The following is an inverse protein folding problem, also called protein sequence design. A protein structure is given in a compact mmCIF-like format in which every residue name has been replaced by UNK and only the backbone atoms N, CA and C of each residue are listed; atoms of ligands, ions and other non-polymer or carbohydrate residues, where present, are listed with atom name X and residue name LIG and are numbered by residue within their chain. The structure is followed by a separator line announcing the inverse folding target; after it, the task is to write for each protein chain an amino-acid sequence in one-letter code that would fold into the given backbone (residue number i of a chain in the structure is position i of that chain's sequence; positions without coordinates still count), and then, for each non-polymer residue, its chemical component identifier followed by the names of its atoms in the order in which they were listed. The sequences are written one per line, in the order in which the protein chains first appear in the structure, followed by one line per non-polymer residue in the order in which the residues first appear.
data_IF_500125845443
#
_entry.id   IF_500125845443
#
_cell.length_a   1.000
_cell.length_b   1.000
_cell.length_c   1.000
_cell.angle_alpha   90.00
_cell.angle_beta   90.00
_cell.angle_gamma   90.00
#
_symmetry.space_group_name_H-M   'P 1'
#
loop_
_entity.id
_entity.type
_entity.pdbx_description
1 polymer ?
#
# COMPACT_ATOMS: atom_id res chain seq x y z
N UNK A 1 -4.20 -6.95 46.28
CA UNK A 1 -3.07 -6.91 46.07
C UNK A 1 -2.62 -6.36 44.71
N UNK A 2 -3.71 -6.56 43.98
CA UNK A 2 -3.20 -5.94 42.15
C UNK A 2 -4.40 -4.59 42.02
N UNK A 3 -5.33 -4.37 43.50
CA UNK A 3 -5.58 -2.57 42.86
C UNK A 3 -5.20 -1.64 42.98
N UNK A 4 -4.10 -1.36 44.14
CA UNK A 4 -3.03 -0.57 44.33
C UNK A 4 -2.26 -0.05 42.87
N UNK A 5 -1.47 -1.45 42.62
CA UNK A 5 -0.87 -1.42 41.77
C UNK A 5 -1.05 -0.71 40.13
N UNK A 6 -2.51 -1.35 39.87
CA UNK A 6 -3.05 -0.79 38.46
C UNK A 6 -3.47 0.63 38.86
N UNK A 7 -4.05 1.41 39.93
CA UNK A 7 -3.91 2.59 40.29
C UNK A 7 -3.26 3.36 40.51
N UNK A 8 -1.75 2.95 40.98
CA UNK A 8 -0.37 3.60 40.47
C UNK A 8 -0.01 3.53 39.04
N UNK A 9 -0.82 2.46 38.40
CA UNK A 9 -0.42 2.53 36.80
C UNK A 9 -1.39 3.52 36.10
N UNK A 10 -2.27 3.15 36.35
CA UNK A 10 -3.25 4.52 35.88
C UNK A 10 -2.58 5.86 36.06
N UNK A 11 -2.38 6.32 37.11
CA UNK A 11 -1.60 7.68 38.07
C UNK A 11 -0.69 8.01 36.84
N UNK A 12 0.15 7.08 37.08
CA UNK A 12 1.31 7.04 35.93
C UNK A 12 0.78 7.49 34.11
N UNK A 13 0.27 6.66 34.22
CA UNK A 13 -0.66 7.04 32.65
C UNK A 13 -1.03 8.32 32.69
N UNK A 14 -1.49 9.48 33.58
CA UNK A 14 -2.27 10.43 33.03
C UNK A 14 -1.58 10.97 32.01
N UNK A 15 -2.32 12.22 31.02
CA UNK A 15 -1.63 12.83 29.91
C UNK A 15 -0.74 13.68 30.29
N UNK A 16 -1.05 14.60 31.28
CA UNK A 16 0.24 15.66 31.73
C UNK A 16 1.44 15.08 32.23
N UNK A 17 0.88 14.30 33.13
CA UNK A 17 2.02 13.63 33.18
C UNK A 17 3.09 13.12 32.49
N UNK A 18 3.14 12.05 31.44
CA UNK A 18 3.21 11.91 30.40
C UNK A 18 4.08 13.31 29.26
N UNK A 19 2.98 13.78 29.15
CA UNK A 19 3.87 15.01 28.40
C UNK A 19 4.89 15.77 29.39
N UNK A 20 5.01 15.78 30.91
CA UNK A 20 5.83 16.31 31.43
C UNK A 20 7.38 15.44 31.72
N UNK A 21 7.24 13.81 31.91
CA UNK A 21 8.28 13.11 31.47
C UNK A 21 8.78 13.16 30.02
N UNK A 22 7.80 13.27 28.98
CA UNK A 22 8.54 12.99 27.56
C UNK A 22 9.18 14.14 27.34
N UNK A 23 8.83 15.48 28.01
CA UNK A 23 9.40 16.98 27.66
C UNK A 23 10.94 17.17 29.01
N UNK A 24 11.15 16.44 29.98
CA UNK A 24 11.81 17.14 31.08
C UNK A 24 12.57 16.15 31.51
N UNK A 25 11.79 14.59 31.31
CA UNK A 25 12.78 13.44 32.01
C UNK A 25 12.33 12.41 30.96
N UNK A 26 12.42 12.37 29.64
CA UNK A 26 12.67 11.39 28.98
C UNK A 26 13.44 9.73 29.18
N UNK A 27 14.93 10.27 30.24
CA UNK A 27 15.04 8.92 30.42
C UNK A 27 14.46 8.22 31.63
N UNK A 28 13.33 8.71 32.17
CA UNK A 28 12.23 8.11 33.11
C UNK A 28 11.52 7.10 32.43
N UNK A 29 10.50 7.65 31.03
CA UNK A 29 10.00 7.51 30.41
C UNK A 29 11.15 5.28 29.75
N UNK A 30 12.21 5.47 29.56
CA UNK A 30 13.31 4.85 29.19
C UNK A 30 13.37 3.80 30.36
N UNK A 31 13.92 3.75 31.83
CA UNK A 31 13.47 3.21 32.82
C UNK A 31 12.71 2.13 32.93
N UNK A 32 11.30 3.02 32.74
CA UNK A 32 9.81 2.48 32.42
C UNK A 32 9.84 1.21 31.39
N UNK A 33 10.36 1.38 30.56
CA UNK A 33 10.15 0.28 29.25
C UNK A 33 10.96 -0.35 29.61
N UNK A 34 12.40 -0.14 30.06
CA UNK A 34 13.57 -1.45 30.25
C UNK A 34 13.21 -2.09 31.01
N UNK A 35 12.11 -1.90 32.12
CA UNK A 35 11.16 -2.75 33.06
C UNK A 35 10.15 -3.61 32.91
N UNK A 36 9.46 -3.04 32.06
CA UNK A 36 8.31 -3.65 31.20
C UNK A 36 8.50 -4.55 30.34
N UNK A 37 9.95 -4.25 29.75
CA UNK A 37 10.75 -5.23 28.89
C UNK A 37 10.74 -6.64 29.62
N UNK A 38 12.12 -6.01 30.71
CA UNK A 38 12.19 -7.14 31.73
C UNK A 38 11.55 -8.10 32.42
N UNK A 39 10.33 -7.63 32.88
CA UNK A 39 9.15 -8.00 33.88
C UNK A 39 8.43 -8.54 32.64
N UNK A 40 8.19 -8.49 31.25
CA UNK A 40 7.39 -8.94 30.09
C UNK A 40 5.60 -8.91 31.19
N UNK A 41 5.47 -8.06 31.85
CA UNK A 41 4.22 -7.93 32.36
C UNK A 41 3.08 -7.41 31.47
N UNK A 42 2.91 -7.60 30.24
CA UNK A 42 2.65 -6.65 29.66
C UNK A 42 0.87 -6.58 29.48
N UNK A 43 -0.17 -7.52 30.19
CA UNK A 43 -1.23 -7.77 30.66
C UNK A 43 -1.91 -6.92 31.43
N UNK A 44 -1.23 -5.96 31.87
CA UNK A 44 -1.79 -5.59 33.05
C UNK A 44 -2.10 -3.61 32.49
N UNK A 45 -2.65 -2.98 33.33
CA UNK A 45 -3.30 -1.46 33.25
C UNK A 45 -1.60 -0.32 32.63
N UNK A 46 -0.63 -1.08 31.83
CA UNK A 46 0.02 -0.37 31.26
C UNK A 46 0.01 0.10 29.92
N UNK A 47 -1.23 -0.24 29.40
CA UNK A 47 -1.19 -0.07 27.85
C UNK A 47 -1.72 1.90 27.56
N UNK A 48 -2.06 2.41 28.51
CA UNK A 48 -2.92 3.71 28.74
C UNK A 48 -1.54 4.32 28.96
N UNK A 49 -0.64 3.99 29.63
CA UNK A 49 0.96 4.78 29.75
C UNK A 49 1.97 4.81 28.86
N UNK A 50 2.19 3.69 27.90
CA UNK A 50 2.89 3.25 26.99
C UNK A 50 1.52 4.56 25.58
N UNK A 51 0.73 3.91 25.14
CA UNK A 51 0.46 5.14 24.68
C UNK A 51 0.56 6.30 24.87
N UNK A 52 0.61 6.77 25.98
CA UNK A 52 0.67 8.44 26.26
C UNK A 52 1.57 8.69 25.78
N UNK A 53 2.50 7.95 26.33
CA UNK A 53 3.93 8.19 26.49
C UNK A 53 4.57 8.52 24.85
N UNK A 54 4.11 7.34 23.91
CA UNK A 54 3.89 7.49 22.56
C UNK A 54 3.47 8.89 21.46
N UNK A 55 2.07 8.90 21.88
CA UNK A 55 2.05 10.09 21.46
C UNK A 55 2.00 11.61 22.12
N UNK A 56 2.63 11.85 23.39
CA UNK A 56 3.36 13.04 23.51
C UNK A 56 5.05 13.18 23.20
N UNK A 57 4.97 11.52 23.20
CA UNK A 57 6.73 11.71 22.24
C UNK A 57 6.34 12.46 20.35
N UNK A 58 5.31 12.14 19.79
CA UNK A 58 5.12 12.18 18.55
C UNK A 58 4.31 13.89 18.48
N UNK A 59 4.02 14.25 19.54
CA UNK A 59 3.51 15.53 19.14
C UNK A 59 4.31 16.73 19.41
N UNK A 60 5.34 16.10 20.30
CA UNK A 60 6.80 17.21 20.97
C UNK A 60 8.10 16.71 19.75
N UNK A 61 7.88 17.88 18.88
CA UNK A 61 8.95 17.31 17.98
C UNK A 61 10.81 18.07 18.99
N UNK A 62 10.35 17.98 20.13
CA UNK A 62 11.51 18.17 20.62
C UNK A 62 12.13 17.12 21.44
N UNK A 63 11.10 16.17 21.37
CA UNK A 63 11.14 14.54 22.15
C UNK A 63 12.31 13.57 21.47
N UNK A 64 12.46 12.71 21.80
CA UNK A 64 13.69 11.37 21.69
C UNK A 64 12.95 10.82 20.58
N UNK A 65 12.03 10.73 20.14
CA UNK A 65 11.33 10.28 18.63
C UNK A 65 12.47 11.00 17.55
N UNK A 66 11.79 12.18 17.88
CA UNK A 66 12.79 13.34 16.54
C UNK A 66 14.38 13.21 16.40
N UNK A 67 14.94 13.69 17.72
CA UNK A 67 16.05 13.38 18.06
C UNK A 67 16.78 12.18 17.95
N UNK A 68 16.46 11.22 17.69
CA UNK A 68 16.96 9.82 17.18
C UNK A 68 16.64 9.59 15.92
N UNK A 69 16.07 10.38 15.27
CA UNK A 69 15.88 10.82 13.84
C UNK A 69 17.34 11.51 13.02
N UNK A 70 17.30 12.38 13.98
CA UNK A 70 18.47 13.59 13.69
C UNK A 70 19.80 13.38 13.69
N UNK A 71 20.63 12.06 12.77
CA UNK A 71 21.66 11.02 13.22
C UNK A 71 22.97 11.98 12.93
N UNK A 72 22.73 13.41 12.43
CA UNK A 72 23.69 14.52 12.54
C UNK A 72 24.01 15.93 13.72
N UNK A 73 22.65 15.64 14.08
CA UNK A 73 22.64 16.91 15.20
C UNK A 73 22.72 16.02 16.94
N UNK A 74 22.55 14.57 16.75
CA UNK A 74 22.08 14.07 18.10
C UNK A 74 23.17 13.28 18.62
N UNK A 75 24.57 13.34 17.90
CA UNK A 75 25.72 12.61 18.50
C UNK A 75 25.36 10.75 18.62
N UNK A 76 25.96 10.45 19.56
CA UNK A 76 25.35 9.30 20.15
C UNK A 76 24.45 8.22 20.50
N UNK A 77 23.30 9.65 20.93
CA UNK A 77 21.84 9.56 21.33
C UNK A 77 21.67 8.82 19.44
N UNK A 78 21.85 9.72 18.83
CA UNK A 78 21.31 9.48 17.21
C UNK A 78 21.62 8.28 16.53
N UNK A 79 22.74 7.84 16.73
CA UNK A 79 23.45 6.64 16.82
C UNK A 79 22.70 5.21 17.37
N UNK A 80 22.73 5.21 18.48
CA UNK A 80 22.27 4.29 20.07
C UNK A 80 20.82 3.85 19.26
N UNK A 81 20.49 4.89 19.59
CA UNK A 81 18.61 5.03 19.67
C UNK A 81 18.05 4.89 20.46
N UNK A 82 18.45 4.41 21.89
CA UNK A 82 18.31 3.90 22.98
C UNK A 82 16.79 4.07 23.54
N UNK A 83 16.41 5.02 23.15
CA UNK A 83 15.01 5.15 23.05
C UNK A 83 13.72 4.44 22.43
N UNK A 84 14.10 4.52 21.17
CA UNK A 84 13.29 3.76 19.95
C UNK A 84 13.78 1.88 19.94
N UNK A 85 14.73 1.67 20.33
CA UNK A 85 15.65 0.83 20.50
C UNK A 85 14.94 -0.02 21.58
N UNK A 86 14.43 0.49 22.87
CA UNK A 86 13.79 -0.10 23.93
C UNK A 86 12.04 -0.46 23.96
N UNK A 87 11.91 0.84 23.42
CA UNK A 87 10.29 0.63 23.17
C UNK A 87 9.85 -0.09 21.85
N UNK A 88 10.55 -0.21 20.84
CA UNK A 88 9.84 -0.61 19.64
C UNK A 88 10.94 -1.71 19.23
N UNK A 89 11.97 -2.48 19.78
CA UNK A 89 12.65 -3.41 18.87
C UNK A 89 12.34 -4.37 20.24
N UNK A 90 11.14 -4.53 21.05
CA UNK A 90 10.92 -5.36 21.36
C UNK A 90 9.08 -6.05 20.73
N UNK A 91 8.99 -6.84 19.72
CA UNK A 91 8.34 -7.39 19.34
C UNK A 91 6.69 -8.30 20.08
N UNK A 92 7.54 -8.69 21.56
CA UNK A 92 6.66 -9.10 22.35
C UNK A 92 5.40 -7.87 23.13
N UNK A 93 6.37 -6.89 23.27
CA UNK A 93 6.30 -5.84 24.32
C UNK A 93 4.85 -5.23 23.18
N UNK A 94 5.65 -4.92 21.93
CA UNK A 94 4.84 -3.98 20.81
C UNK A 94 3.28 -4.87 20.64
N UNK A 95 3.57 -6.22 20.36
CA UNK A 95 1.94 -7.24 20.23
C UNK A 95 1.17 -7.43 21.38
N UNK A 96 2.01 -7.28 22.48
CA UNK A 96 0.89 -7.44 23.80
C UNK A 96 0.30 -6.44 24.47
N UNK A 97 1.12 -4.89 24.01
CA UNK A 97 0.56 -3.70 24.50
C UNK A 97 -0.66 -3.01 22.90
N UNK A 98 -1.69 -3.84 23.13
CA UNK A 98 -2.40 -3.57 22.11
C UNK A 98 -2.60 -2.32 21.04
N UNK A 99 -2.51 -1.54 22.33
CA UNK A 99 -2.51 -0.12 21.76
C UNK A 99 -1.60 0.96 21.68
N UNK A 100 -0.09 0.01 21.46
CA UNK A 100 1.24 0.89 21.87
C UNK A 100 1.59 1.96 20.17
N UNK A 101 1.43 1.14 19.22
CA UNK A 101 1.17 1.42 18.07
C UNK A 101 -0.06 2.49 17.00
N UNK A 102 -1.35 2.53 18.30
CA UNK A 102 -2.22 2.74 17.38
C UNK A 102 -2.26 3.98 17.39
N UNK A 103 -2.07 4.79 16.95
CA UNK A 103 -2.78 6.52 16.59
C UNK A 103 -4.05 6.83 16.92
N UNK A 104 -4.26 8.08 17.57
CA UNK A 104 -5.55 8.90 17.97
C UNK A 104 -6.12 8.71 16.46
N UNK A 105 -7.18 8.73 16.04
CA UNK A 105 -7.51 8.73 14.95
C UNK A 105 -8.02 9.97 14.39
N UNK A 106 -7.83 10.81 15.08
CA UNK A 106 -8.71 12.43 14.83
C UNK A 106 -6.94 13.36 15.27
N UNK A 107 -6.32 12.59 16.20
CA UNK A 107 -4.96 12.98 15.78
C UNK A 107 -4.59 12.94 14.02
N UNK A 108 -3.99 11.76 13.98
CA UNK A 108 -3.33 11.02 12.80
C UNK A 108 -4.17 12.67 11.60
N UNK A 109 -5.10 12.31 11.36
CA UNK A 109 -5.41 13.54 10.43
C UNK A 109 -5.11 14.62 10.68
N UNK A 110 -4.03 15.35 11.42
CA UNK A 110 -3.66 16.50 11.76
C UNK A 110 -2.58 16.69 11.81
N UNK A 111 -1.77 15.05 11.45
CA UNK A 111 -0.38 15.01 11.58
C UNK A 111 0.03 15.22 9.91
N UNK A 112 1.44 16.24 10.35
CA UNK A 112 2.15 16.90 9.50
C UNK A 112 3.14 15.57 8.89
N UNK A 113 3.62 15.87 8.16
CA UNK A 113 4.24 14.52 7.11
C UNK A 113 5.70 14.45 8.10
N UNK A 114 6.47 15.10 9.10
CA UNK A 114 7.35 14.87 9.45
C UNK A 114 6.74 14.10 10.97
N UNK A 115 5.05 13.96 11.57
CA UNK A 115 4.54 13.45 12.65
C UNK A 115 4.78 11.73 11.70
N UNK A 116 4.32 12.04 10.38
CA UNK A 116 3.85 10.44 9.46
C UNK A 116 5.61 9.60 9.15
N UNK A 117 6.46 10.89 9.24
CA UNK A 117 8.04 10.03 8.80
C UNK A 117 8.08 9.49 9.90
N UNK A 118 8.33 10.62 11.46
CA UNK A 118 8.27 8.88 12.84
C UNK A 118 7.93 8.25 13.13
N UNK A 119 6.44 8.17 12.47
CA UNK A 119 5.44 7.00 12.72
C UNK A 119 5.86 5.79 11.82
N UNK A 120 6.32 6.14 10.62
CA UNK A 120 6.63 5.21 9.48
C UNK A 120 7.88 4.29 10.32
N UNK A 121 8.78 5.26 10.60
CA UNK A 121 10.14 4.74 11.15
C UNK A 121 10.21 3.71 12.33
N UNK A 122 9.10 3.88 13.76
CA UNK A 122 8.84 3.70 14.54
C UNK A 122 8.49 2.01 14.17
N UNK A 123 7.65 2.47 13.19
CA UNK A 123 6.72 0.92 12.71
C UNK A 123 7.95 0.25 11.88
N UNK A 124 8.71 0.61 11.05
CA UNK A 124 9.57 -0.18 10.40
C UNK A 124 10.89 -1.08 11.61
N UNK A 125 11.43 -0.17 12.83
CA UNK A 125 11.54 -0.93 13.86
C UNK A 125 11.05 -1.53 14.46
N UNK A 126 9.60 -1.76 14.68
CA UNK A 126 8.68 -3.23 15.13
C UNK A 126 8.86 -4.20 14.51
N UNK A 127 8.89 -3.32 13.30
CA UNK A 127 8.69 -4.73 11.94
C UNK A 127 9.93 -5.49 11.78
N UNK A 128 11.07 -4.61 11.55
CA UNK A 128 12.60 -5.08 11.93
C UNK A 128 12.41 -6.53 12.75
N UNK A 129 11.89 -6.04 14.02
CA UNK A 129 12.35 -7.10 15.06
C UNK A 129 11.76 -8.15 14.90
N UNK A 130 10.65 -7.72 14.92
CA UNK A 130 9.26 -9.23 14.60
C UNK A 130 9.78 -10.27 13.39
N UNK A 131 10.67 -9.57 12.27
CA UNK A 131 10.98 -11.06 11.25
C UNK A 131 11.92 -11.21 11.78
N UNK A 132 12.81 -10.99 12.57
CA UNK A 132 14.12 -10.84 12.91
C UNK A 132 14.28 -12.35 14.35
N UNK A 133 13.13 -12.40 14.79
CA UNK A 133 12.86 -13.01 15.96
C UNK A 133 11.63 -14.24 15.03
N UNK A 134 12.02 -14.31 14.37
CA UNK A 134 11.66 -15.71 13.56
C UNK A 134 10.17 -15.89 13.64
N UNK A 135 9.31 -15.03 14.60
CA UNK A 135 8.12 -15.37 14.44
C UNK A 135 7.08 -15.00 13.72
N UNK A 136 6.08 -16.34 13.36
CA UNK A 136 5.66 -16.45 12.11
C UNK A 136 4.01 -16.37 12.17
N UNK A 137 3.40 -15.67 13.52
CA UNK A 137 2.21 -15.57 13.59
C UNK A 137 1.45 -14.52 12.62
N UNK A 138 0.12 -14.16 12.90
CA UNK A 138 -0.22 -12.78 12.56
C UNK A 138 -0.03 -12.13 14.09
N UNK A 139 0.38 -10.70 13.00
CA UNK A 139 -0.08 -9.70 13.88
C UNK A 139 -0.85 -8.23 13.66
N UNK A 140 -2.19 -8.55 14.39
CA UNK A 140 -2.99 -7.33 14.15
C UNK A 140 -2.65 -5.83 14.64
N UNK A 141 -1.81 -6.16 15.42
CA UNK A 141 -0.92 -4.82 15.67
C UNK A 141 0.08 -3.76 14.45
N UNK A 142 0.86 -4.88 14.48
CA UNK A 142 1.61 -4.51 12.93
C UNK A 142 0.57 -4.32 11.69
N UNK A 143 -0.07 -5.20 11.33
CA UNK A 143 -1.32 -5.43 10.01
C UNK A 143 -2.05 -3.47 10.26
N UNK A 144 -2.46 -3.73 11.39
CA UNK A 144 -3.49 -2.03 11.35
C UNK A 144 -2.42 -0.88 11.54
N UNK A 145 -0.82 -1.11 12.57
CA UNK A 145 -0.46 0.22 12.07
C UNK A 145 0.22 0.83 10.73
N UNK A 146 0.26 -1.19 9.85
CA UNK A 146 0.49 -0.58 8.37
C UNK A 146 -0.41 -0.19 7.04
N UNK A 147 -1.77 -0.61 7.78
CA UNK A 147 -2.95 0.22 7.48
C UNK A 147 -3.24 1.58 7.53
N UNK A 148 -2.94 2.27 8.65
CA UNK A 148 -2.59 3.38 9.25
C UNK A 148 -1.28 4.34 8.16
N UNK A 149 -0.54 3.83 8.18
CA UNK A 149 0.37 4.43 7.05
C UNK A 149 -0.15 4.43 6.32
N UNK A 150 -0.77 3.81 5.33
CA UNK A 150 -1.54 3.51 3.78
C UNK A 150 -2.49 4.54 3.86
N UNK A 151 -3.48 5.36 5.24
CA UNK A 151 -4.58 5.90 5.08
C UNK A 151 -3.91 7.38 4.94
N UNK A 152 -2.42 7.68 5.62
CA UNK A 152 -2.15 8.95 4.77
C UNK A 152 -1.68 9.17 3.59
N UNK A 153 -2.14 8.40 2.79
CA UNK A 153 -2.11 8.76 1.37
C UNK A 153 -4.02 8.63 0.75
N UNK A 154 -4.89 8.78 1.49
CA UNK A 154 -5.72 9.23 1.35
C UNK A 154 -6.49 10.49 0.56
N UNK A 155 -5.85 11.19 0.83
CA UNK A 155 -6.26 12.87 0.95
C UNK A 155 -5.65 13.40 -0.55
N UNK A 156 -5.20 12.01 -1.74
CA UNK A 156 -4.85 12.13 -2.70
C UNK A 156 -6.36 12.54 -3.27
N UNK A 157 -7.29 12.61 -2.96
CA UNK A 157 -8.61 12.82 -3.41
C UNK A 157 -8.98 14.28 -4.01
N UNK A 158 -8.19 14.59 -2.91
CA UNK A 158 -8.66 16.32 -2.65
C UNK A 158 -7.60 17.43 -3.84
N UNK A 159 -6.40 16.58 -4.08
CA UNK A 159 -5.84 17.18 -5.21
C UNK A 159 -6.48 17.80 -6.32
N UNK A 160 -6.49 19.09 -6.94
CA UNK A 160 -6.65 19.98 -7.75
C UNK A 160 -5.79 20.70 -8.94
N UNK A 161 -5.99 21.26 -9.84
CA UNK A 161 -5.06 21.88 -10.06
C UNK A 161 -4.84 23.08 -10.35
N UNK A 162 -5.14 23.93 -8.94
CA UNK A 162 -4.72 24.67 -8.61
C UNK A 162 -3.29 24.43 -7.67
N UNK A 163 -2.40 24.24 -7.57
CA UNK A 163 -1.14 24.06 -6.71
C UNK A 163 -1.25 25.06 -5.55
N UNK A 164 -1.66 24.52 -4.04
CA UNK A 164 -1.75 24.88 -3.24
C UNK A 164 0.03 24.32 -2.20
N UNK A 165 0.06 25.10 -1.40
CA UNK A 165 0.60 24.58 0.20
C UNK A 165 0.55 22.98 0.69
N UNK A 166 -0.60 22.60 0.37
CA UNK A 166 -1.75 21.30 1.07
C UNK A 166 -1.52 20.29 -0.02
N UNK A 167 -1.20 20.49 -1.21
CA UNK A 167 -0.94 19.99 -2.34
C UNK A 167 0.41 19.39 -2.15
N UNK A 168 1.50 20.20 -1.39
CA UNK A 168 2.93 20.08 -1.71
C UNK A 168 2.65 18.43 -0.62
N UNK A 169 2.12 19.11 0.58
CA UNK A 169 2.28 17.91 1.74
C UNK A 169 1.55 16.65 1.67
N UNK A 170 0.16 16.44 1.03
CA UNK A 170 0.14 15.37 0.34
C UNK A 170 0.32 14.50 -0.10
N UNK A 171 1.56 15.24 -1.49
CA UNK A 171 2.21 14.50 -2.53
C UNK A 171 3.52 14.03 -1.53
N UNK A 172 3.92 15.06 -0.52
CA UNK A 172 5.17 14.46 0.48
C UNK A 172 4.95 13.10 1.69
N UNK A 173 3.67 13.01 2.08
CA UNK A 173 2.71 12.27 2.87
C UNK A 173 2.60 10.83 1.62
N UNK A 174 2.29 10.59 0.56
CA UNK A 174 2.29 9.77 -0.21
C UNK A 174 3.83 9.34 -0.74
N UNK A 175 4.77 10.14 -0.75
CA UNK A 175 6.46 9.52 -1.02
C UNK A 175 6.66 9.02 0.06
N UNK A 176 6.07 9.29 1.35
CA UNK A 176 6.70 8.68 2.80
C UNK A 176 5.95 7.43 2.30
N UNK A 177 4.74 6.91 2.55
CA UNK A 177 3.81 5.47 2.56
C UNK A 177 4.84 5.25 1.25
N UNK A 178 5.22 5.09 0.11
CA UNK A 178 6.06 4.42 -0.89
C UNK A 178 7.45 4.02 -0.37
N UNK A 179 7.53 5.14 0.45
CA UNK A 179 9.32 4.77 0.80
C UNK A 179 9.18 3.91 2.18
N UNK A 180 8.24 4.27 3.08
CA UNK A 180 7.75 2.99 4.12
C UNK A 180 7.60 1.32 3.38
N UNK A 181 6.86 1.62 1.57
CA UNK A 181 6.94 0.13 1.46
C UNK A 181 8.11 -0.38 0.99
N UNK A 182 8.53 0.70 0.38
CA UNK A 182 10.41 -0.22 0.04
C UNK A 182 11.31 -0.55 1.14
N UNK A 183 11.33 0.02 2.22
CA UNK A 183 11.93 -0.31 3.34
C UNK A 183 11.99 -1.24 4.08
N UNK A 184 10.19 -1.90 4.12
CA UNK A 184 9.57 -3.02 4.77
C UNK A 184 10.00 -3.97 3.75
N UNK A 185 10.40 -3.74 2.06
CA UNK A 185 9.90 -4.79 1.26
C UNK A 185 11.85 -5.17 0.89
N UNK A 186 12.99 -4.13 1.52
CA UNK A 186 13.86 -4.39 1.95
C UNK A 186 14.27 -5.48 3.27
N UNK A 187 13.48 -4.98 4.01
CA UNK A 187 13.79 -5.63 5.38
C UNK A 187 13.30 -7.30 5.23
N UNK A 188 12.47 -7.45 4.70
CA UNK A 188 12.02 -9.07 4.34
C UNK A 188 13.26 -9.70 3.28
N UNK A 189 13.65 -8.73 2.35
CA UNK A 189 14.66 -8.92 1.49
C UNK A 189 15.84 -9.44 2.40
N UNK A 190 16.44 -8.47 3.27
CA UNK A 190 17.57 -9.00 4.14
C UNK A 190 17.67 -10.32 5.24
N UNK A 191 16.09 -10.83 5.38
CA UNK A 191 15.91 -11.86 6.28
C UNK A 191 15.74 -12.85 5.32
N UNK A 192 15.58 -13.05 4.13
CA UNK A 192 15.73 -13.70 3.05
C UNK A 192 13.63 -14.37 3.26
N UNK A 193 13.67 -15.39 2.12
CA UNK A 193 12.53 -15.89 1.62
C UNK A 193 11.96 -17.44 2.45
N UNK A 194 11.36 -17.61 3.42
CA UNK A 194 11.49 -18.55 4.69
C UNK A 194 11.04 -19.69 2.97
N UNK A 195 11.74 -21.14 3.44
CA UNK A 195 11.58 -22.11 2.25
C UNK A 195 10.39 -22.73 1.91
N UNK A 196 9.24 -22.32 2.81
CA UNK A 196 7.73 -22.78 2.83
C UNK A 196 6.96 -21.61 2.02
N UNK A 197 7.62 -20.75 1.33
CA UNK A 197 6.92 -19.83 0.41
C UNK A 197 6.94 -19.90 -0.67
N UNK A 198 6.09 -20.62 -1.46
CA UNK A 198 5.71 -20.94 -2.19
C UNK A 198 5.32 -19.59 -3.39
N UNK A 199 6.30 -18.86 -4.18
CA UNK A 199 5.85 -18.37 -5.26
C UNK A 199 5.04 -18.74 -5.88
N UNK A 200 4.61 -19.59 -6.90
CA UNK A 200 3.67 -20.24 -7.29
C UNK A 200 2.36 -21.59 -6.42
N UNK A 201 1.48 -20.71 -5.53
CA UNK A 201 0.71 -21.49 -5.11
C UNK A 201 -0.12 -21.92 -6.11
N UNK A 202 -0.40 -23.24 -6.56
CA UNK A 202 -1.81 -22.97 -7.37
C UNK A 202 -3.57 -22.40 -6.36
N UNK A 203 -4.41 -22.73 -7.66
CA UNK A 203 -5.42 -22.00 -7.48
C UNK A 203 -5.50 -23.13 -6.21
N UNK A 204 -6.38 -22.39 -4.86
CA UNK A 204 -7.16 -22.71 -4.05
C UNK A 204 -6.50 -22.86 -2.53
N UNK A 205 -5.03 -22.53 -2.83
CA UNK A 205 -4.44 -21.97 -1.25
C UNK A 205 -3.79 -20.44 -1.51
N UNK A 206 -5.07 -19.82 -0.85
CA UNK A 206 -4.87 -18.53 -0.90
C UNK A 206 -4.18 -17.66 0.44
N UNK A 207 -3.92 -18.63 1.30
CA UNK A 207 -3.02 -18.28 2.46
C UNK A 207 -1.80 -17.57 1.98
N UNK A 208 -2.07 -16.06 2.17
CA UNK A 208 -0.79 -15.15 2.42
C UNK A 208 -0.03 -15.84 3.39
N UNK A 209 1.03 -15.71 3.28
CA UNK A 209 2.25 -15.86 4.71
C UNK A 209 1.89 -14.04 4.72
N UNK A 210 1.76 -13.71 6.25
CA UNK A 210 0.93 -12.26 6.28
C UNK A 210 1.29 -11.55 6.14
N UNK A 211 2.52 -11.33 6.67
CA UNK A 211 3.41 -10.05 6.11
C UNK A 211 3.38 -9.51 4.77
N UNK A 212 3.57 -10.74 3.24
CA UNK A 212 3.63 -9.97 2.29
C UNK A 212 1.78 -9.79 1.99
N UNK A 213 0.97 -10.33 2.30
CA UNK A 213 -0.13 -10.35 2.46
C UNK A 213 -0.31 -8.34 2.75
N UNK A 214 -0.10 -8.36 3.71
CA UNK A 214 0.04 -6.73 4.32
C UNK A 214 0.63 -5.80 3.31
N UNK A 215 1.69 -5.81 2.75
CA UNK A 215 2.25 -5.29 2.02
C UNK A 215 1.76 -5.10 0.37
N UNK A 216 1.35 -6.01 0.36
CA UNK A 216 0.29 -5.99 -1.19
C UNK A 216 -1.05 -5.50 -1.20
N UNK A 217 -1.50 -5.71 0.33
CA UNK A 217 -3.00 -4.73 0.54
C UNK A 217 -2.33 -3.05 0.51
N UNK A 218 -1.37 -3.03 1.29
CA UNK A 218 -0.53 -1.42 0.96
C UNK A 218 -0.58 -0.74 -0.25
N UNK A 219 -0.38 -2.00 -1.37
CA UNK A 219 0.23 -0.87 -2.47
C UNK A 219 -1.23 -0.96 -3.41
N UNK A 220 -1.72 -2.12 -3.27
CA UNK A 220 -3.65 -2.08 -3.97
C UNK A 220 -4.22 -1.17 -3.33
N UNK A 221 -4.36 -0.60 -1.99
CA UNK A 221 -4.87 0.50 -1.30
C UNK A 221 -4.47 1.96 -1.78
N UNK A 222 -2.65 1.94 -2.06
CA UNK A 222 -2.47 3.16 -2.54
C UNK A 222 -2.72 3.33 -3.89
N UNK A 223 -2.38 2.27 -4.70
CA UNK A 223 -3.49 2.51 -6.42
C UNK A 223 -4.47 2.77 -5.80
N UNK A 224 -5.29 1.94 -5.00
CA UNK A 224 -6.73 2.80 -5.30
C UNK A 224 -7.24 3.92 -4.48
N UNK A 225 -6.39 4.56 -4.00
CA UNK A 225 -6.22 6.36 -4.01
C UNK A 225 -5.77 6.79 -4.93
N UNK A 226 -5.04 6.74 -5.81
CA UNK A 226 -4.90 7.45 -7.05
C UNK A 226 -5.39 7.42 -8.31
N UNK A 227 -6.58 6.29 -7.98
CA UNK A 227 -7.62 5.97 -9.42
C UNK A 227 -8.75 7.34 -8.67
N UNK A 228 -9.04 7.94 -7.52
CA UNK A 228 -10.08 8.70 -7.12
C UNK A 228 -9.12 10.40 -7.48
N UNK A 229 -8.11 10.26 -8.01
CA UNK A 229 -7.52 11.74 -8.34
C UNK A 229 -8.10 12.20 -9.26
N UNK A 230 -9.29 13.18 -9.22
CA UNK A 230 -10.47 14.25 -10.14
C UNK A 230 -9.06 15.03 -11.15
N UNK A 231 -7.75 15.12 -11.16
CA UNK A 231 -6.98 16.35 -12.19
C UNK A 231 -6.41 15.37 -13.04
N UNK A 232 -7.36 15.69 -14.45
CA UNK A 232 -6.53 14.81 -15.51
C UNK A 232 -4.91 15.07 -15.58
N UNK A 233 -4.69 16.23 -15.66
CA UNK A 233 -3.22 16.29 -15.78
C UNK A 233 -2.30 15.43 -14.54
N UNK A 234 -2.59 15.42 -12.88
CA UNK A 234 -2.00 14.86 -12.25
C UNK A 234 -2.17 13.41 -11.94
N UNK A 235 -3.24 13.24 -12.28
CA UNK A 235 -3.81 11.40 -12.28
C UNK A 235 -2.78 10.83 -12.88
N UNK A 236 -1.73 11.19 -13.99
CA UNK A 236 -0.73 10.46 -14.82
C UNK A 236 0.74 10.61 -14.04
N UNK A 237 0.80 11.71 -13.74
CA UNK A 237 2.51 11.89 -13.08
C UNK A 237 2.10 11.26 -11.56
N UNK A 238 0.96 10.81 -10.79
CA UNK A 238 0.80 10.38 -9.83
C UNK A 238 1.08 8.93 -9.98
N UNK A 239 0.49 8.59 -10.50
CA UNK A 239 0.50 7.29 -11.15
C UNK A 239 1.23 6.47 -11.29
N UNK A 240 2.05 7.34 -12.55
CA UNK A 240 3.34 7.05 -13.04
C UNK A 240 4.65 6.93 -12.35
N UNK A 241 4.55 8.49 -11.92
CA UNK A 241 6.51 8.75 -11.56
C UNK A 241 6.09 8.75 -10.07
N UNK A 242 5.09 8.98 -9.64
CA UNK A 242 5.25 8.47 -7.29
C UNK A 242 4.83 7.39 -7.28
N UNK A 243 4.00 6.76 -8.23
CA UNK A 243 3.74 5.02 -7.74
C UNK A 243 4.32 4.34 -8.26
N UNK A 244 4.05 4.28 -9.65
CA UNK A 244 4.45 2.28 -10.32
C UNK A 244 5.62 2.72 -10.79
N UNK A 245 6.80 3.89 -10.88
CA UNK A 245 8.09 4.12 -11.20
C UNK A 245 9.11 3.97 -10.13
N UNK A 246 8.61 4.61 -9.03
CA UNK A 246 9.39 4.53 -7.21
C UNK A 246 8.90 2.51 -7.06
N UNK A 247 7.96 2.26 -7.35
CA UNK A 247 7.95 0.77 -6.84
C UNK A 247 8.29 -0.34 -8.30
N UNK A 248 8.38 0.00 -8.92
CA UNK A 248 8.40 -1.35 -10.21
C UNK A 248 10.30 -1.22 -10.96
N UNK A 249 10.78 0.62 -11.09
CA UNK A 249 11.51 0.67 -12.15
C UNK A 249 12.51 0.97 -10.69
N UNK A 250 12.74 1.64 -9.78
CA UNK A 250 13.74 1.65 -8.72
C UNK A 250 14.18 0.37 -7.66
N UNK A 251 14.45 -1.04 -8.42
CA UNK A 251 14.82 -2.27 -8.10
C UNK A 251 14.06 -2.38 -6.20
N UNK A 252 13.07 -2.03 -6.16
CA UNK A 252 12.21 -2.14 -4.75
C UNK A 252 11.86 -3.71 -4.54
N UNK A 253 11.80 -4.26 -6.05
CA UNK A 253 11.10 -5.62 -5.77
C UNK A 253 12.19 -6.48 -6.77
N UNK A 254 13.65 -6.42 -6.67
CA UNK A 254 14.56 -6.89 -7.46
C UNK A 254 15.09 -8.38 -6.59
N UNK A 255 14.85 -8.42 -4.90
CA UNK A 255 15.42 -9.01 -3.98
C UNK A 255 14.11 -10.46 -4.07
N UNK A 256 15.00 -11.77 -3.65
CA UNK A 256 13.91 -12.77 -3.43
C UNK A 256 12.43 -12.34 -2.46
N UNK A 257 12.08 -11.95 -1.55
CA UNK A 257 11.24 -11.72 -1.00
C UNK A 257 10.26 -10.18 -1.63
N UNK A 258 10.91 -9.04 -2.38
CA UNK A 258 10.75 -8.48 -3.20
C UNK A 258 9.80 -8.98 -4.81
N UNK A 259 10.11 -10.19 -5.38
CA UNK A 259 9.58 -10.71 -5.90
C UNK A 259 8.30 -12.05 -5.73
N UNK A 260 8.20 -11.97 -4.77
CA UNK A 260 6.81 -12.83 -4.01
C UNK A 260 5.92 -11.60 -3.72
N UNK A 261 6.68 -10.37 -3.15
CA UNK A 261 5.23 -9.07 -3.21
C UNK A 261 5.11 -9.13 -4.40
N UNK A 262 5.93 -8.56 -5.80
CA UNK A 262 5.68 -8.51 -7.09
C UNK A 262 4.84 -9.12 -7.74
N UNK A 263 4.97 -10.69 -7.93
CA UNK A 263 4.26 -12.28 -7.93
C UNK A 263 2.76 -11.57 -7.75
N UNK A 264 2.68 -11.16 -6.24
CA UNK A 264 1.14 -11.33 -5.52
C UNK A 264 1.01 -10.34 -5.94
N UNK A 265 1.09 -9.36 -5.94
CA UNK A 265 0.31 -8.01 -6.39
C UNK A 265 0.06 -7.89 -8.00
N UNK A 266 0.85 -8.74 -8.90
CA UNK A 266 0.22 -8.60 -10.30
C UNK A 266 -0.64 -9.85 -10.09
N UNK A 267 -0.86 -10.82 -9.60
CA UNK A 267 -1.83 -11.44 -9.14
C UNK A 267 -3.35 -10.95 -8.97
N UNK A 268 -3.32 -10.25 -8.05
CA UNK A 268 -4.43 -9.27 -7.43
C UNK A 268 -4.58 -8.80 -8.17
N UNK A 269 -3.64 -7.66 -8.85
CA UNK A 269 -4.38 -6.73 -10.07
C UNK A 269 -4.92 -7.05 -11.86
N UNK A 270 -4.34 -8.43 -11.67
CA UNK A 270 -5.03 -9.14 -12.97
C UNK A 270 -6.37 -9.73 -12.21
N UNK A 271 -6.45 -10.05 -10.80
CA UNK A 271 -7.90 -11.02 -10.73
C UNK A 271 -9.22 -9.81 -10.59
N UNK A 272 -8.32 -8.77 -10.32
CA UNK A 272 -9.55 -7.35 -10.41
C UNK A 272 -9.90 -7.54 -11.82
N UNK A 273 -9.22 -7.25 -12.82
CA UNK A 273 -9.68 -7.01 -13.77
C UNK A 273 -10.22 -8.17 -14.51
N UNK A 274 -9.99 -9.40 -14.91
CA UNK A 274 -10.37 -10.94 -14.80
C UNK A 274 -11.79 -10.48 -14.88
N UNK A 275 -11.92 -10.15 -12.89
CA UNK A 275 -13.11 -10.47 -12.99
C UNK A 275 -14.43 -9.30 -13.43
N UNK A 276 -14.01 -8.58 -14.33
CA UNK A 276 -15.01 -7.86 -14.91
C UNK A 276 -15.74 -8.71 -16.03
N UNK A 277 -16.81 -9.44 -15.50
CA UNK A 277 -18.11 -10.41 -15.66
C UNK A 277 -19.16 -10.09 -15.64
N UNK A 278 -20.08 -10.47 -16.28
CA UNK A 278 -21.38 -11.08 -15.80
C UNK A 278 -21.86 -11.32 -15.04
N UNK A 279 -22.55 -11.37 -13.76
CA UNK A 279 -22.97 -12.59 -13.25
C UNK A 279 -24.04 -13.72 -14.15
N UNK A 280 -24.66 -14.82 -13.67
CA UNK A 280 -25.45 -15.22 -14.26
C UNK A 280 -27.28 -14.65 -14.18
N UNK A 281 -27.03 -13.67 -13.16
CA UNK A 281 -28.65 -13.02 -12.99
C UNK A 281 -28.21 -11.31 -13.71
N UNK A 282 -27.29 -11.65 -14.45
CA UNK A 282 -27.80 -9.71 -15.45
C UNK A 282 -26.86 -8.73 -14.40
N UNK A 283 -26.65 -9.03 -13.33
CA UNK A 283 -25.78 -8.07 -12.32
C UNK A 283 -24.59 -7.74 -12.62
N UNK A 284 -24.17 -6.09 -13.32
CA UNK A 284 -22.78 -6.02 -13.35
C UNK A 284 -22.14 -5.94 -12.31
N UNK A 285 -21.42 -6.87 -11.41
CA UNK A 285 -20.58 -6.17 -10.87
C UNK A 285 -18.74 -5.79 -10.74
N UNK A 286 -17.94 -5.01 -10.59
CA UNK A 286 -16.40 -4.74 -10.72
C UNK A 286 -16.35 -3.43 -11.32
N UNK A 287 -16.66 -2.46 -11.50
CA UNK A 287 -16.29 -1.03 -11.50
C UNK A 287 -14.78 -0.81 -10.81
N UNK A 288 -14.21 -1.29 -9.30
CA UNK A 288 -13.08 -1.64 -9.76
C UNK A 288 -12.16 -2.16 -10.23
N UNK A 289 -12.23 -3.16 -10.89
CA UNK A 289 -11.41 -4.10 -11.77
C UNK A 289 -11.71 -2.96 -13.04
N UNK A 290 -12.70 -1.97 -13.60
CA UNK A 290 -12.36 -1.43 -14.87
C UNK A 290 -11.54 -0.37 -14.07
N UNK A 291 -11.39 0.51 -13.10
CA UNK A 291 -10.74 1.46 -12.81
C UNK A 291 -8.85 0.93 -12.20
N UNK A 292 -8.71 -0.42 -12.23
CA UNK A 292 -7.62 -0.76 -12.34
C UNK A 292 -7.06 -1.16 -13.85
N UNK A 293 -8.11 -1.63 -14.37
CA UNK A 293 -7.90 -2.13 -15.81
C UNK A 293 -7.00 -0.82 -16.03
N UNK A 294 -7.87 0.52 -16.12
CA UNK A 294 -7.52 2.47 -16.62
C UNK A 294 -6.08 2.16 -15.80
N UNK A 295 -5.63 2.33 -14.76
CA UNK A 295 -4.86 1.92 -13.97
C UNK A 295 -3.46 2.09 -15.13
N UNK A 296 -3.89 0.44 -15.07
CA UNK A 296 -2.92 -0.67 -16.19
C UNK A 296 -2.35 0.19 -16.74
N UNK A 297 -3.30 0.42 -17.86
CA UNK A 297 -3.51 1.38 -19.64
C UNK A 297 -2.27 2.50 -19.73
N UNK A 298 -2.73 3.34 -18.33
CA UNK A 298 -1.96 4.54 -18.06
C UNK A 298 -0.89 4.06 -17.67
N UNK A 299 -0.36 3.34 -16.80
CA UNK A 299 1.13 3.49 -15.98
C UNK A 299 2.11 2.14 -17.27
N UNK A 300 1.67 1.29 -17.68
CA UNK A 300 2.20 0.77 -18.87
C UNK A 300 2.20 0.75 -19.96
N UNK A 301 1.36 1.66 -20.72
CA UNK A 301 0.97 1.88 -21.95
C UNK A 301 0.16 0.78 -22.99
N UNK A 302 -0.22 1.15 -24.44
CA UNK A 302 -0.76 0.53 -24.89
C UNK A 302 0.22 -0.54 -26.13
N UNK A 303 1.90 -0.25 -26.17
CA UNK A 303 2.48 -0.81 -27.10
C UNK A 303 3.24 -1.86 -25.32
N UNK A 304 3.41 -3.25 -25.96
CA UNK A 304 4.39 -4.38 -25.31
C UNK A 304 5.86 -3.73 -25.48
N UNK A 305 6.82 -3.56 -24.32
CA UNK A 305 7.40 -3.48 -24.18
C UNK A 305 8.78 -4.24 -25.04
N UNK A 306 9.03 -4.10 -25.66
CA UNK A 306 10.30 -5.29 -26.39
C UNK A 306 11.62 -5.41 -25.71
N UNK A 307 12.03 -7.13 -25.04
CA UNK A 307 12.99 -7.32 -24.83
C UNK A 307 13.59 -9.06 -24.76
N UNK A 308 14.50 -9.76 -24.95
CA UNK A 308 14.68 -10.74 -25.29
C UNK A 308 14.90 -11.89 -24.05
N UNK A 309 14.75 -11.61 -23.22
CA UNK A 309 15.29 -12.28 -21.85
C UNK A 309 14.27 -12.76 -20.66
N UNK A 310 13.96 -14.13 -20.77
CA UNK A 310 12.32 -13.81 -20.05
C UNK A 310 12.63 -14.06 -18.42
N UNK A 311 13.82 -15.12 -18.40
CA UNK A 311 13.79 -15.44 -16.95
C UNK A 311 14.59 -15.20 -15.93
N UNK A 312 15.82 -13.78 -16.69
CA UNK A 312 16.44 -13.16 -16.17
C UNK A 312 16.74 -11.81 -15.54
N UNK A 313 15.05 -11.10 -16.51
CA UNK A 313 14.69 -9.68 -16.51
C UNK A 313 14.01 -9.59 -15.46
N UNK A 314 14.58 -8.91 -14.65
CA UNK A 314 14.12 -8.42 -13.16
C UNK A 314 12.90 -7.55 -13.31
N UNK A 315 12.61 -7.32 -14.79
CA UNK A 315 11.21 -6.83 -15.03
C UNK A 315 10.07 -7.51 -15.57
N UNK A 316 10.07 -9.08 -14.90
CA UNK A 316 9.33 -10.16 -15.40
C UNK A 316 8.21 -9.78 -14.91
N UNK A 317 7.76 -9.42 -13.90
CA UNK A 317 6.19 -9.51 -13.52
C UNK A 317 5.25 -8.34 -14.23
N UNK A 318 5.99 -6.80 -14.31
CA UNK A 318 5.39 -6.11 -15.00
C UNK A 318 5.41 -6.64 -16.42
N UNK A 319 6.12 -7.38 -16.76
CA UNK A 319 5.92 -7.83 -18.63
C UNK A 319 4.51 -8.74 -18.52
N UNK A 320 4.76 -9.76 -17.75
CA UNK A 320 3.83 -10.44 -17.93
C UNK A 320 2.16 -9.97 -17.53
N UNK A 321 2.33 -8.96 -16.17
CA UNK A 321 0.56 -8.37 -15.78
C UNK A 321 0.57 -7.60 -17.47
N UNK A 322 1.43 -7.20 -18.06
CA UNK A 322 1.48 -6.06 -19.55
C UNK A 322 0.97 -6.88 -20.03
N UNK A 323 1.63 -7.56 -20.41
CA UNK A 323 0.75 -9.02 -21.50
C UNK A 323 -0.70 -9.23 -21.34
N UNK A 324 -1.02 -9.54 -20.15
CA UNK A 324 -2.47 -10.19 -19.78
C UNK A 324 -3.09 -9.38 -19.75
N UNK A 325 -3.02 -7.89 -19.28
CA UNK A 325 -4.00 -6.78 -19.49
C UNK A 325 -4.41 -6.66 -20.53
N UNK A 326 -3.02 -6.42 -21.59
CA UNK A 326 -3.24 -6.13 -23.22
C UNK A 326 -4.08 -7.25 -23.58
N UNK A 327 -4.08 -8.26 -23.52
CA UNK A 327 -4.57 -9.99 -24.19
C UNK A 327 -5.81 -9.39 -23.43
N UNK A 328 -6.42 -9.35 -22.40
CA UNK A 328 -8.03 -9.28 -21.92
C UNK A 328 -8.26 -8.08 -22.68
N UNK A 329 -7.90 -6.80 -22.81
CA UNK A 329 -8.28 -5.64 -23.69
C UNK A 329 -8.62 -6.09 -24.76
N UNK A 330 -7.63 -6.61 -25.58
CA UNK A 330 -7.69 -7.16 -27.11
C UNK A 330 -9.03 -8.03 -27.06
N UNK A 331 -9.47 -8.57 -26.63
CA UNK A 331 -10.61 -9.93 -26.41
C UNK A 331 -11.36 -9.49 -26.13
N UNK A 332 -11.63 -8.52 -24.43
CA UNK A 332 -13.13 -8.43 -24.44
C UNK A 332 -13.50 -6.80 -24.62
N UNK A 333 -12.71 -5.42 -25.02
CA UNK A 333 -13.17 -4.24 -24.59
C UNK A 333 -14.18 -4.10 -25.96
N UNK A 334 -14.11 -4.41 -26.88
CA UNK A 334 -15.03 -4.01 -27.94
C UNK A 334 -16.70 -4.61 -27.08
N UNK A 335 -16.60 -5.60 -27.16
CA UNK A 335 -17.80 -6.46 -26.09
C UNK A 335 -18.15 -5.76 -25.50
N UNK A 336 -17.36 -4.78 -24.62
CA UNK A 336 -17.77 -4.70 -23.08
C UNK A 336 -18.27 -2.95 -23.69
N UNK A 337 -18.14 -2.52 -24.88
CA UNK A 337 -18.33 -1.05 -24.97
C UNK A 337 -19.75 -1.34 -25.68
N UNK A 338 -20.14 -2.15 -26.45
CA UNK A 338 -20.88 -2.77 -27.13
C UNK A 338 -22.22 -3.18 -25.70
N UNK A 339 -21.96 -3.78 -25.10
CA UNK A 339 -23.14 -3.82 -24.19
C UNK A 339 -23.30 -3.05 -22.88
N UNK A 340 -21.74 -2.56 -22.45
CA UNK A 340 -21.85 -1.81 -21.23
C UNK A 340 -20.79 -0.61 -21.41
N UNK A 341 -21.40 0.30 -22.19
CA UNK A 341 -20.27 1.63 -22.32
C UNK A 341 -20.48 2.37 -21.34
N UNK A 342 -20.65 2.38 -20.41
CA UNK A 342 -20.15 3.10 -18.85
C UNK A 342 -19.35 2.32 -18.29
N UNK A 343 -19.29 1.32 -18.73
CA UNK A 343 -18.33 0.95 -17.73
C UNK A 343 -16.89 0.21 -18.48
N UNK A 344 -16.95 -0.10 -20.13
CA UNK A 344 -16.17 -0.11 -20.97
C UNK A 344 -15.55 1.87 -20.64
N UNK A 345 -15.96 2.76 -20.83
CA UNK A 345 -15.57 4.40 -20.46
C UNK A 345 -14.82 4.73 -19.21
N UNK A 346 -15.20 3.53 -18.20
CA UNK A 346 -14.75 3.67 -16.95
C UNK A 346 -12.80 2.73 -16.70
N UNK A 347 -12.99 1.90 -18.02
CA UNK A 347 -11.47 1.34 -18.14
C UNK A 347 -10.53 2.29 -18.93
N UNK A 348 -11.29 3.34 -19.45
CA UNK A 348 -10.33 3.81 -20.02
C UNK A 348 -9.92 5.51 -19.50
N UNK A 349 -8.37 6.30 -19.33
CA UNK A 349 -8.33 7.44 -18.54
C UNK A 349 -8.43 8.71 -20.09
N UNK A 350 -8.18 9.94 -18.99
CA UNK A 350 -8.23 10.70 -19.87
C UNK A 350 -7.51 10.99 -21.26
N UNK A 351 -6.20 10.13 -21.28
CA UNK A 351 -5.66 9.30 -22.45
C UNK A 351 -5.98 9.03 -23.39
N UNK A 352 -6.69 8.09 -22.62
CA UNK A 352 -7.38 7.03 -23.93
C UNK A 352 -8.78 7.15 -24.52
N UNK A 353 -8.57 6.70 -25.79
CA UNK A 353 -9.82 7.26 -26.47
C UNK A 353 -9.85 5.57 -27.45
N UNK A 354 -11.21 5.28 -27.39
CA UNK A 354 -11.59 4.17 -28.25
C UNK A 354 -11.80 4.56 -29.57
N UNK A 355 -11.77 4.23 -30.81
CA UNK A 355 -11.97 4.41 -32.11
C UNK A 355 -12.51 3.25 -32.67
N UNK A 356 -14.08 3.17 -32.56
CA UNK A 356 -14.92 2.02 -33.12
C UNK A 356 -14.93 1.99 -34.66
N UNK A 357 -14.73 2.49 -35.93
CA UNK A 357 -14.32 2.82 -36.90
C UNK A 357 -13.33 1.69 -37.22
N UNK A 358 -11.89 2.15 -36.42
CA UNK A 358 -10.76 1.09 -36.98
C UNK A 358 -10.78 0.08 -35.91
N UNK A 359 -11.31 -0.15 -34.53
CA UNK A 359 -11.98 -1.21 -33.86
C UNK A 359 -10.28 -1.02 -33.11
N UNK A 360 -9.99 0.07 -32.36
CA UNK A 360 -8.76 0.37 -31.66
C UNK A 360 -8.94 1.68 -30.39
N UNK A 361 -7.89 1.22 -29.70
CA UNK A 361 -7.44 2.49 -28.34
C UNK A 361 -6.30 3.36 -28.99
N UNK A 362 -6.97 4.62 -28.65
CA UNK A 362 -5.96 5.66 -29.30
C UNK A 362 -5.03 6.41 -27.65
N UNK A 363 -3.68 6.08 -27.53
CA UNK A 363 -3.03 6.58 -26.20
C UNK A 363 -2.26 8.01 -27.05
N UNK A 364 -3.07 9.04 -26.41
CA UNK A 364 -2.23 10.50 -26.69
C UNK A 364 -1.09 10.34 -25.57
N UNK A 365 0.12 10.59 -25.78
CA UNK A 365 1.09 11.61 -25.14
C UNK A 365 1.07 12.55 -24.66
N UNK A 366 1.24 13.45 -23.60
CA UNK A 366 1.74 14.18 -22.97
C UNK A 366 2.76 14.65 -24.09
N UNK A 367 2.57 15.72 -24.92
CA UNK A 367 3.62 16.39 -25.41
C UNK A 367 4.64 17.14 -24.70
N UNK A 368 5.95 17.15 -25.02
CA UNK A 368 6.94 18.13 -24.94
C UNK A 368 6.69 18.98 -26.12
N UNK A 369 6.07 19.68 -26.38
CA UNK A 369 5.61 20.61 -27.29
C UNK A 369 4.05 20.83 -28.32
N UNK A 370 4.61 20.70 -29.62
CA UNK A 370 3.05 21.17 -30.12
C UNK A 370 2.05 19.89 -31.00
N UNK A 371 3.06 18.88 -30.74
CA UNK A 371 2.30 17.92 -31.51
C UNK A 371 2.81 16.27 -30.68
N UNK A 372 1.58 15.79 -30.01
CA UNK A 372 1.26 14.55 -28.86
C UNK A 372 1.90 13.76 -29.45
N UNK A 373 2.46 12.93 -29.99
CA UNK A 373 2.74 11.36 -30.28
C UNK A 373 1.29 10.41 -29.96
N UNK A 374 0.83 9.63 -30.70
CA UNK A 374 -0.21 8.60 -30.68
C UNK A 374 0.14 7.72 -31.03
N UNK A 375 -0.19 6.73 -29.40
CA UNK A 375 -0.06 5.22 -29.97
C UNK A 375 -1.45 4.11 -29.96
N UNK A 376 -1.07 3.42 -30.95
CA UNK A 376 -2.57 2.84 -30.97
C UNK A 376 -2.57 0.76 -30.73
N UNK A 377 -3.52 0.68 -30.00
CA UNK A 377 -3.93 -0.47 -29.71
C UNK A 377 -4.72 -1.33 -30.89
N UNK A 378 -4.86 -2.03 -31.60
CA UNK A 378 -5.81 -2.90 -32.35
C UNK A 378 -6.57 -3.76 -31.28
N UNK A 379 -7.71 -4.49 -31.60
CA UNK A 379 -8.81 -4.87 -30.70
C UNK A 379 -9.28 -5.64 -31.69
N UNK A 380 -9.93 -7.13 -30.90
CA UNK A 380 -10.67 -8.23 -31.69
C UNK A 380 -12.10 -7.66 -31.67
N UNK A 381 -12.49 -7.60 -32.91
CA UNK A 381 -14.06 -7.39 -33.26
C UNK A 381 -14.96 -8.42 -31.81
N UNK A 382 -16.07 -8.10 -31.38
CA UNK A 382 -16.59 -8.79 -30.60
C UNK A 382 -17.35 -10.10 -30.91
N UNK A 383 -17.30 -11.25 -29.98
CA UNK A 383 -17.69 -12.39 -30.36
C UNK A 383 -19.06 -12.00 -30.85
N UNK A 384 -19.45 -12.94 -31.52
CA UNK A 384 -21.18 -12.83 -31.98
C UNK A 384 -21.60 -13.02 -30.79
N UNK A 385 -22.81 -12.47 -30.56
CA UNK A 385 -23.97 -12.78 -29.57
C UNK A 385 -24.66 -14.59 -29.88
N UNK A 386 -24.77 -14.86 -28.29
CA UNK A 386 -25.15 -16.11 -28.34
C UNK A 386 -26.00 -16.22 -29.83
N UNK A 387 -26.30 -17.48 -30.78
CA UNK A 387 -27.34 -17.71 -31.44
C UNK A 387 -28.60 -17.91 -30.30
N UNK A 388 -29.64 -17.04 -30.36
CA UNK A 388 -30.88 -17.73 -29.81
C UNK A 388 -31.03 -18.79 -30.31
N UNK A 389 -31.38 -19.82 -29.17
CA UNK A 389 -32.23 -21.10 -29.50
C UNK A 389 -33.04 -20.92 -29.67
N UNK A 390 -33.61 -21.33 -30.97
CA UNK A 390 -34.32 -21.50 -31.58
C UNK A 390 -35.53 -22.33 -31.16
N UNK A 391 -36.54 -22.19 -31.13
CA UNK A 391 -37.88 -22.36 -30.33
C UNK A 391 -38.40 -23.73 -31.28
N UNK A 392 -37.41 -25.07 -30.87
CA UNK A 392 -37.53 -26.30 -31.23
C UNK A 392 -38.84 -26.33 -30.99
N UNK A 393 -39.86 -26.31 -32.40
CA UNK A 393 -41.11 -26.54 -32.02
C UNK A 393 -41.43 -27.88 -30.66
N UNK A 394 -42.49 -27.53 -29.99
CA UNK A 394 -43.30 -28.79 -29.09
C UNK A 394 -44.13 -29.45 -30.70
N UNK A 395 -43.39 -31.13 -30.64
CA UNK A 395 -44.12 -32.25 -31.36
C UNK A 395 -45.32 -31.92 -30.66
N UNK A 396 -46.68 -31.87 -31.01
CA UNK A 396 -47.82 -32.12 -30.54
C UNK A 396 -47.74 -33.65 -30.22
N UNK A 397 -48.67 -34.48 -29.41
CA UNK A 397 -48.94 -35.54 -29.04
C UNK A 397 -47.84 -36.65 -28.17
#
# INVERSE_FOLDING_TARGET
MNRDANGLLQLIADKRLCRAIVAESPRTALALFQAIANTRKYGIEIESFARNIFHEALDNKDSFLYQEADGHASGLIGDHKPFTQAMFANYEMVVNIKTFLLPDEDAMRKWDAAQCEIYCRVVLISFRNYISQAYRGDSSELSWAMGEITIAASDLCTLNERSSAGDSDVLRRLALVIQFIKDAVRILDQEGVPDHVHIRVRVGDDSLPVLYGYIVTMIDTVISYTLKVSSPKLVRDIQYKSVWTKLFYHSTFNGPAGQVVAFKLRRRLYNQIAGIRIDEMGCLRNFRGAKILRFCLNVLALAVIRGNDYKSDRRFHYRVLHRAVLAWTKKHFVWLHSHHPRLAESCLGNHITYDAEHLRLAYTHPAKGSIGNVSYLALNPAPPPPEPVAASAVPNA
#
